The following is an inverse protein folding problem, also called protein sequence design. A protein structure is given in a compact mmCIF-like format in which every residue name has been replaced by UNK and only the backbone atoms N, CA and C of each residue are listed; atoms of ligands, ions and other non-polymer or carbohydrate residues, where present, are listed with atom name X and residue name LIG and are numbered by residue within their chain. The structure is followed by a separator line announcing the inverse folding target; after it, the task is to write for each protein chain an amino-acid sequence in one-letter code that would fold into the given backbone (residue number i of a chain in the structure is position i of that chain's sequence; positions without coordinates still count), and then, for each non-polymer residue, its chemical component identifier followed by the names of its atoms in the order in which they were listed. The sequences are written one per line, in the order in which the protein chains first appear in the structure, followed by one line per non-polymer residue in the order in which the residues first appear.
data_IF_158931618784
#
_entry.id   IF_158931618784
#
_cell.length_a   1.000
_cell.length_b   1.000
_cell.length_c   1.000
_cell.angle_alpha   90.00
_cell.angle_beta   90.00
_cell.angle_gamma   90.00
#
_symmetry.space_group_name_H-M   'P 1'
#
loop_
_entity.id
_entity.type
_entity.pdbx_description
1 polymer ?
#
# COMPACT_ATOMS: atom_id res chain seq x y z
N UNK A 1 -10.26 -15.01 -6.09
CA UNK A 1 -10.25 -14.07 -5.13
C UNK A 1 -9.98 -13.30 -4.82
N UNK A 2 -10.18 -12.04 -4.25
CA UNK A 2 -9.60 -10.33 -4.62
C UNK A 2 -8.90 -10.07 -3.04
N UNK A 3 -7.92 -9.56 -2.48
CA UNK A 3 -7.42 -9.07 -1.71
C UNK A 3 -6.55 -7.56 -1.73
N UNK A 4 -7.01 -6.53 -0.95
CA UNK A 4 -6.71 -5.41 -0.61
C UNK A 4 -5.93 -5.03 0.17
N UNK A 5 -4.35 -4.66 0.11
CA UNK A 5 -3.90 -4.31 1.01
C UNK A 5 -3.50 -2.86 1.09
N UNK A 6 -3.71 -2.40 2.04
CA UNK A 6 -4.20 -0.82 2.72
C UNK A 6 -2.53 -0.14 2.47
N UNK A 7 -2.79 0.93 2.50
CA UNK A 7 -1.30 2.13 2.53
C UNK A 7 -1.33 2.47 3.83
N UNK A 8 -0.27 2.66 4.48
CA UNK A 8 1.01 2.63 5.80
C UNK A 8 -0.34 4.11 6.58
N UNK A 9 -0.30 2.76 7.83
CA UNK A 9 -1.63 3.60 8.55
C UNK A 9 -2.58 3.53 8.43
N UNK A 10 -3.04 3.05 7.19
CA UNK A 10 -5.15 3.65 6.76
C UNK A 10 -5.27 2.32 7.69
N UNK A 11 -6.58 2.97 8.50
CA UNK A 11 -7.78 1.46 8.83
C UNK A 11 -8.27 0.81 7.42
N UNK A 12 -8.37 -0.14 7.81
CA UNK A 12 -8.83 -1.55 6.74
C UNK A 12 -10.91 -0.08 6.54
N UNK A 13 -10.97 -0.19 7.52
CA UNK A 13 -12.36 0.30 7.43
C UNK A 13 -12.35 1.63 6.83
N UNK A 14 -11.53 1.88 6.20
CA UNK A 14 -11.83 3.24 4.96
C UNK A 14 -12.06 2.73 3.55
N UNK A 15 -12.15 1.26 3.47
CA UNK A 15 -12.20 0.54 2.35
C UNK A 15 -13.34 -0.49 1.98
N UNK A 16 -13.95 -0.38 3.67
CA UNK A 16 -15.17 -1.60 3.65
C UNK A 16 -16.37 -1.80 2.68
N UNK A 17 -16.65 -0.66 3.39
CA UNK A 17 -17.93 -0.10 2.12
C UNK A 17 -17.67 0.49 0.20
N UNK A 18 -16.35 0.47 0.11
CA UNK A 18 -15.99 0.58 -1.26
C UNK A 18 -15.58 -0.94 -1.52
N UNK A 19 -15.16 -1.62 -1.05
CA UNK A 19 -14.31 -2.44 -1.74
C UNK A 19 -15.40 -4.24 -0.68
N UNK A 20 -16.42 -4.56 -1.19
CA UNK A 20 -17.28 -5.48 0.30
C UNK A 20 -16.74 -6.56 -0.33
N UNK A 21 -16.13 -7.00 -1.54
CA UNK A 21 -16.08 -7.89 -2.48
C UNK A 21 -14.55 -8.24 -1.94
N UNK A 22 -13.70 -7.78 -1.51
CA UNK A 22 -12.45 -7.80 -1.53
C UNK A 22 -11.95 -8.05 0.34
N UNK A 23 -10.78 -9.49 0.20
CA UNK A 23 -10.25 -9.66 1.87
C UNK A 23 -9.87 -8.46 1.74
N UNK A 24 -9.76 -7.52 3.37
CA UNK A 24 -9.11 -5.92 3.32
C UNK A 24 -7.85 -6.68 4.31
N UNK A 25 -6.71 -6.60 4.36
CA UNK A 25 -5.66 -7.28 5.32
C UNK A 25 -5.69 -5.86 6.22
N UNK A 26 -5.72 -6.29 7.43
CA UNK A 26 -5.43 -5.43 8.67
C UNK A 26 -4.19 -5.07 9.13
N UNK A 27 -3.31 -4.17 8.61
CA UNK A 27 -1.91 -4.13 9.17
C UNK A 27 -1.88 -3.87 10.89
N UNK A 28 -2.79 -4.01 11.37
CA UNK A 28 -2.87 -3.49 12.97
C UNK A 28 -3.19 -4.72 13.71
N UNK A 29 -3.39 -5.78 12.81
CA UNK A 29 -3.85 -6.95 13.91
C UNK A 29 -2.61 -7.95 13.14
N UNK A 30 -2.17 -7.81 11.54
CA UNK A 30 -1.11 -8.87 11.38
C UNK A 30 -0.06 -7.83 10.65
N UNK A 31 1.28 -8.45 11.25
CA UNK A 31 2.55 -8.41 10.44
C UNK A 31 2.02 -8.43 9.01
N UNK A 32 1.84 -7.67 8.36
CA UNK A 32 1.81 -6.98 6.57
C UNK A 32 3.14 -6.41 6.07
N UNK A 33 4.15 -6.07 6.67
CA UNK A 33 5.76 -5.74 6.14
C UNK A 33 6.55 -7.04 5.41
N UNK A 34 6.19 -8.01 5.78
CA UNK A 34 6.69 -9.04 4.98
C UNK A 34 5.91 -10.11 4.32
N UNK A 35 5.91 -9.92 3.07
CA UNK A 35 5.11 -11.02 2.21
C UNK A 35 4.82 -12.00 2.47
N UNK A 36 5.83 -13.00 3.19
CA UNK A 36 5.65 -14.45 3.76
C UNK A 36 4.67 -14.82 4.52
N UNK A 37 4.61 -13.69 5.58
CA UNK A 37 3.80 -13.78 6.94
C UNK A 37 2.47 -14.21 7.23
N UNK A 38 1.60 -13.42 6.02
CA UNK A 38 0.46 -13.44 6.14
C UNK A 38 -0.41 -13.31 4.40
N UNK A 39 -1.00 -14.44 4.22
CA UNK A 39 -1.95 -14.47 2.73
C UNK A 39 -3.07 -15.81 3.18
N UNK A 40 -4.32 -15.64 3.41
CA UNK A 40 -5.41 -16.33 3.48
C UNK A 40 -5.79 -17.59 2.48
N UNK A 41 -4.89 -17.49 1.19
CA UNK A 41 -5.18 -17.98 0.01
C UNK A 41 -4.54 -19.77 0.58
N UNK A 42 -5.41 -20.57 -0.45
CA UNK A 42 -5.89 -21.87 -0.31
C UNK A 42 -4.77 -21.93 -1.40
N UNK A 43 -4.18 -23.35 -1.58
CA UNK A 43 -3.07 -23.07 -2.86
C UNK A 43 -3.82 -23.70 -4.42
N UNK A 44 -5.18 -23.77 -4.49
CA UNK A 44 -5.84 -24.24 -5.60
C UNK A 44 -5.99 -22.86 -6.58
N UNK A 45 -6.17 -21.85 -6.16
CA UNK A 45 -6.78 -20.64 -7.21
C UNK A 45 -6.18 -19.28 -7.02
N UNK A 46 -5.19 -18.95 -7.95
CA UNK A 46 -4.46 -17.72 -8.09
C UNK A 46 -5.72 -16.18 -7.66
N UNK A 47 -5.27 -15.35 -7.08
CA UNK A 47 -5.99 -14.51 -6.53
C UNK A 47 -5.78 -12.85 -7.55
N UNK A 48 -6.78 -12.01 -7.12
CA UNK A 48 -6.09 -11.10 -7.61
C UNK A 48 -5.89 -9.47 -6.50
N UNK A 49 -4.52 -9.31 -6.57
CA UNK A 49 -3.92 -8.29 -5.44
C UNK A 49 -4.33 -6.74 -5.64
N UNK A 50 -4.80 -5.99 -4.52
CA UNK A 50 -4.68 -4.77 -4.96
C UNK A 50 -4.39 -4.61 -3.92
N UNK A 51 -3.36 -3.26 -3.79
CA UNK A 51 -2.51 -2.56 -3.28
C UNK A 51 -2.59 -0.79 -3.02
N UNK A 52 -2.87 -0.23 -2.51
CA UNK A 52 -2.77 1.13 -2.17
C UNK A 52 -1.21 1.22 -1.53
N UNK A 53 -0.41 2.78 -2.04
CA UNK A 53 0.60 3.09 -1.59
C UNK A 53 1.40 2.05 -1.02
N UNK A 54 1.91 2.31 0.12
CA UNK A 54 3.08 1.50 0.56
C UNK A 54 2.14 0.03 0.60
N UNK A 55 1.12 -0.55 0.60
CA UNK A 55 0.49 -1.66 0.49
C UNK A 55 0.40 -2.37 -1.30
N UNK A 56 0.68 -1.29 -2.09
CA UNK A 56 1.49 -1.33 -3.31
C UNK A 56 2.33 -2.67 -3.76
N UNK A 57 3.84 -1.82 -2.82
CA UNK A 57 4.73 -2.51 -2.65
C UNK A 57 4.58 -3.57 -2.21
N UNK A 58 3.78 -4.01 -1.08
CA UNK A 58 3.92 -5.40 -0.85
C UNK A 58 3.11 -6.22 -1.31
N UNK A 59 1.73 -5.86 -2.30
CA UNK A 59 1.22 -6.77 -3.32
C UNK A 59 2.54 -7.04 -4.41
N UNK A 60 3.20 -6.14 -4.53
CA UNK A 60 4.35 -6.56 -6.00
C UNK A 60 5.45 -7.10 -5.33
N UNK A 61 5.38 -7.29 -3.77
CA UNK A 61 6.55 -7.84 -3.34
C UNK A 61 5.97 -9.79 -3.78
N UNK A 62 4.58 -9.85 -3.00
CA UNK A 62 4.17 -11.07 -3.03
C UNK A 62 4.08 -11.73 -4.46
N UNK A 63 3.27 -10.59 -5.18
CA UNK A 63 3.27 -11.23 -6.87
C UNK A 63 4.49 -12.02 -7.79
N UNK A 64 6.33 -11.19 -6.85
CA UNK A 64 7.40 -11.16 -7.52
C UNK A 64 7.85 -12.95 -6.50
N UNK A 65 7.53 -13.34 -5.50
CA UNK A 65 7.68 -14.32 -4.72
C UNK A 65 6.88 -15.49 -4.92
N UNK A 66 5.52 -15.14 -5.40
CA UNK A 66 4.41 -16.01 -5.48
C UNK A 66 3.72 -16.34 -6.70
N UNK A 67 4.44 -15.83 -7.57
CA UNK A 67 3.43 -15.63 -9.02
C UNK A 67 2.51 -16.34 -9.55
N UNK A 68 2.78 -17.94 -8.92
CA UNK A 68 1.48 -18.78 -9.62
C UNK A 68 0.47 -18.59 -8.36
N UNK A 69 0.34 -17.95 -7.47
CA UNK A 69 -0.80 -17.33 -6.51
C UNK A 69 -1.61 -16.10 -7.02
N UNK A 70 -1.00 -15.37 -8.04
CA UNK A 70 -1.18 -14.12 -8.41
C UNK A 70 -1.64 -14.33 -9.58
N UNK A 71 -3.18 -14.08 -10.18
CA UNK A 71 -3.58 -13.93 -11.92
C UNK A 71 -3.46 -12.19 -11.81
N UNK A 72 -3.75 -11.46 -10.81
CA UNK A 72 -4.10 -10.25 -11.00
C UNK A 72 -3.38 -9.05 -10.17
N UNK A 73 -2.29 -8.00 -10.59
CA UNK A 73 -1.81 -6.98 -9.53
C UNK A 73 -2.54 -5.59 -9.72
N UNK A 74 -3.24 -5.16 -9.32
CA UNK A 74 -3.99 -3.61 -9.41
C UNK A 74 -2.68 -2.47 -7.92
N UNK A 75 -1.80 -1.75 -9.27
CA UNK A 75 -1.24 -0.90 -8.10
C UNK A 75 -2.33 0.52 -7.73
N UNK A 76 -2.30 1.14 -7.19
CA UNK A 76 -3.11 1.83 -6.92
C UNK A 76 -2.06 3.31 -5.82
N UNK A 77 -1.68 4.02 -6.52
CA UNK A 77 -1.01 5.25 -6.38
C UNK A 77 0.30 4.92 -5.31
N UNK A 78 1.28 3.43 -5.74
CA UNK A 78 1.83 3.15 -5.15
C UNK A 78 3.00 3.73 -4.75
N UNK A 79 3.57 3.80 -3.35
CA UNK A 79 5.04 4.44 -3.10
C UNK A 79 5.88 3.93 -4.20
N UNK A 80 7.07 4.75 -4.03
CA UNK A 80 8.41 4.28 -4.92
C UNK A 80 9.10 3.37 -4.38
N UNK A 81 9.67 2.18 -5.30
CA UNK A 81 10.88 1.37 -4.80
C UNK A 81 12.15 1.90 -4.84
N UNK A 82 13.31 2.80 -3.66
CA UNK A 82 13.78 3.15 -3.89
C UNK A 82 15.08 2.46 -2.63
N UNK A 83 16.30 2.43 -3.39
CA UNK A 83 17.29 2.19 -2.09
C UNK A 83 17.61 3.50 -1.89
N UNK A 84 17.54 3.29 0.06
CA UNK A 84 17.62 4.28 0.44
C UNK A 84 18.99 3.80 1.31
N UNK A 85 20.14 4.85 1.23
CA UNK A 85 21.31 4.46 1.83
C UNK A 85 21.14 4.40 3.21
N UNK A 86 20.31 5.27 3.93
CA UNK A 86 19.99 5.31 5.32
C UNK A 86 19.49 4.47 5.99
N UNK A 87 19.60 3.58 6.44
CA UNK A 87 18.15 2.75 7.27
C UNK A 87 18.17 2.96 8.87
N UNK A 88 17.72 4.14 9.23
CA UNK A 88 17.67 4.52 10.19
C UNK A 88 16.53 3.04 10.89
N UNK A 89 17.09 2.17 11.31
CA UNK A 89 16.74 1.62 12.30
C UNK A 89 16.48 2.03 13.87
N UNK A 90 15.25 2.25 14.00
CA UNK A 90 15.11 3.17 15.19
C UNK A 90 14.97 1.52 16.00
N UNK A 91 15.48 1.51 17.38
CA UNK A 91 14.95 0.60 18.23
C UNK A 91 13.25 0.71 18.89
N UNK A 92 12.99 -0.13 19.21
CA UNK A 92 11.56 -0.14 19.80
C UNK A 92 11.32 1.38 20.82
N UNK A 93 12.27 1.32 21.97
CA UNK A 93 12.23 2.14 22.90
C UNK A 93 12.54 3.72 22.22
N UNK A 94 13.07 3.99 20.97
CA UNK A 94 13.42 5.41 20.56
C UNK A 94 12.33 5.84 19.59
N UNK A 95 11.27 4.35 18.71
CA UNK A 95 10.27 4.57 18.23
C UNK A 95 8.89 5.38 19.40
N UNK A 96 8.70 4.74 20.17
CA UNK A 96 7.63 4.66 21.32
C UNK A 96 8.12 6.33 21.93
N UNK A 97 9.54 6.73 22.08
CA UNK A 97 9.32 8.27 21.95
C UNK A 97 9.09 9.31 21.50
N UNK A 98 9.04 8.93 20.48
CA UNK A 98 8.38 9.73 19.39
C UNK A 98 7.62 9.78 18.44
N UNK A 99 6.70 8.62 18.99
CA UNK A 99 5.79 7.98 18.28
C UNK A 99 4.22 9.42 19.12
N UNK A 100 4.32 9.67 19.94
CA UNK A 100 3.36 10.35 20.51
C UNK A 100 3.56 12.26 19.69
N UNK A 101 4.68 12.12 19.47
CA UNK A 101 5.11 13.69 18.53
C UNK A 101 4.54 13.39 17.00
N UNK A 102 4.43 12.35 16.26
CA UNK A 102 4.41 12.03 14.57
C UNK A 102 2.83 11.93 14.95
N UNK A 103 1.95 11.35 15.68
CA UNK A 103 0.68 10.38 15.31
C UNK A 103 -0.32 11.95 15.23
N UNK A 104 0.03 13.23 15.50
CA UNK A 104 -1.15 14.28 15.77
C UNK A 104 -1.05 14.49 14.17
N UNK A 105 0.09 14.54 13.34
CA UNK A 105 0.71 14.84 11.84
C UNK A 105 -0.42 13.54 11.56
N UNK A 106 -0.55 12.80 11.30
CA UNK A 106 -0.96 11.74 10.30
C UNK A 106 -2.74 12.11 10.71
N UNK A 107 -3.05 11.89 11.65
CA UNK A 107 -4.54 12.61 12.37
C UNK A 107 -4.85 13.58 11.53
N UNK A 108 -3.81 14.49 11.03
CA UNK A 108 -4.34 15.65 10.87
C UNK A 108 -4.27 15.73 9.24
N UNK A 109 -3.73 14.76 8.82
CA UNK A 109 -4.00 14.71 7.21
C UNK A 109 -5.26 14.01 7.13
N UNK A 110 -5.43 13.01 7.39
CA UNK A 110 -6.52 11.88 7.47
C UNK A 110 -8.36 11.91 8.16
N UNK A 111 -8.35 13.12 9.15
CA UNK A 111 -9.24 13.34 10.02
C UNK A 111 -10.32 13.73 9.11
N UNK A 112 -10.15 14.52 8.00
CA UNK A 112 -11.64 14.70 7.25
C UNK A 112 -12.47 13.53 6.76
N UNK A 113 -11.78 12.22 6.57
CA UNK A 113 -12.08 11.01 6.15
C UNK A 113 -12.08 10.16 7.78
N UNK A 114 -12.13 10.27 8.64
CA UNK A 114 -12.34 9.33 9.63
C UNK A 114 -13.03 9.82 10.91
N UNK A 115 -13.75 9.21 10.81
CA UNK A 115 -15.13 9.12 12.20
C UNK A 115 -14.64 9.04 12.97
N UNK A 116 -14.72 10.05 14.75
CA UNK A 116 -14.61 9.94 15.49
C UNK A 116 -14.31 8.56 16.38
N UNK A 117 -15.18 7.61 16.27
CA UNK A 117 -15.14 6.25 16.54
C UNK A 117 -14.06 5.52 15.99
N UNK A 118 -13.81 5.46 14.62
CA UNK A 118 -12.72 4.88 14.15
C UNK A 118 -11.30 5.63 14.51
N UNK A 119 -11.32 7.20 14.52
CA UNK A 119 -9.64 7.65 15.50
C UNK A 119 -9.22 7.09 16.71
N UNK A 120 -10.98 6.93 17.63
CA UNK A 120 -10.43 6.43 19.40
C UNK A 120 -10.16 5.07 19.21
N UNK A 121 -10.61 4.03 18.10
CA UNK A 121 -10.13 2.78 17.84
C UNK A 121 -9.45 2.46 17.87
N UNK A 122 -8.50 3.03 16.56
CA UNK A 122 -7.10 2.69 15.98
C UNK A 122 -6.25 3.69 16.21
N UNK A 123 -6.51 4.78 16.52
CA UNK A 123 -5.32 5.62 16.62
C UNK A 123 -4.98 6.66 17.75
N UNK A 124 -5.80 6.60 19.04
CA UNK A 124 -5.66 7.37 20.51
C UNK A 124 -5.37 5.90 21.01
N UNK A 125 -5.24 4.74 20.76
CA UNK A 125 -4.55 3.26 21.94
C UNK A 125 -2.47 3.54 22.09
N UNK A 126 -2.20 3.79 22.97
CA UNK A 126 -0.56 3.98 23.43
C UNK A 126 -0.18 2.97 22.28
N UNK A 127 -0.77 1.64 22.57
CA UNK A 127 0.07 0.25 21.58
C UNK A 127 -0.23 0.89 20.04
N UNK A 128 -1.11 1.63 19.53
CA UNK A 128 -1.34 1.93 18.16
C UNK A 128 -0.02 3.17 17.83
N UNK A 129 0.05 3.84 18.53
CA UNK A 129 1.10 4.99 18.49
C UNK A 129 2.50 4.31 18.22
N UNK A 130 2.76 3.15 19.01
CA UNK A 130 4.11 2.80 18.67
C UNK A 130 3.99 2.03 17.36
N UNK A 131 2.66 0.98 17.28
CA UNK A 131 2.93 0.78 15.61
C UNK A 131 2.76 1.55 14.78
N UNK A 132 2.22 2.87 14.67
CA UNK A 132 2.97 4.03 13.24
C UNK A 132 3.84 4.12 13.19
N UNK A 133 4.85 4.44 14.55
CA UNK A 133 5.73 4.68 14.54
C UNK A 133 6.71 3.45 13.49
N UNK A 134 6.60 2.23 14.12
CA UNK A 134 7.04 1.19 13.54
C UNK A 134 6.60 1.07 12.52
N UNK A 135 5.45 1.30 11.74
CA UNK A 135 5.17 1.00 10.23
C UNK A 135 5.44 2.23 9.64
N UNK A 136 6.24 3.52 9.87
CA UNK A 136 7.16 4.63 8.82
C UNK A 136 8.05 4.05 9.12
N UNK A 137 8.97 3.66 9.74
CA UNK A 137 10.64 3.40 9.50
C UNK A 137 10.52 2.24 9.22
N UNK A 138 9.33 1.26 9.10
CA UNK A 138 9.26 -0.24 8.44
C UNK A 138 8.87 0.15 6.46
N UNK A 139 8.43 1.13 6.88
CA UNK A 139 8.30 1.78 5.09
C UNK A 139 9.74 1.69 4.12
N UNK A 140 10.70 2.42 4.65
CA UNK A 140 12.02 2.32 4.08
C UNK A 140 12.85 0.79 3.61
N UNK A 141 12.57 0.25 4.85
CA UNK A 141 12.72 -1.17 4.73
C UNK A 141 12.15 -1.70 3.80
N UNK A 142 10.97 -1.82 3.95
CA UNK A 142 9.87 -2.12 2.53
C UNK A 142 10.55 -1.32 0.60
N UNK A 143 10.28 -0.66 0.86
CA UNK A 143 11.09 0.31 -0.21
C UNK A 143 12.64 -0.08 -1.00
N UNK A 144 13.21 -0.37 -0.05
CA UNK A 144 14.57 -1.01 -0.21
C UNK A 144 15.05 -2.46 -0.70
N UNK A 145 13.78 -2.86 -0.07
CA UNK A 145 13.73 -5.01 -0.23
C UNK A 145 13.24 -4.82 -1.27
N UNK A 146 11.84 -3.98 -2.09
CA UNK A 146 11.61 -4.30 -3.07
C UNK A 146 12.23 -3.72 -4.20
N UNK A 147 12.88 -2.50 -4.20
CA UNK A 147 13.85 -1.97 -5.04
C UNK A 147 14.65 -3.00 -5.04
N UNK A 148 15.78 -4.09 -4.38
CA UNK A 148 16.63 -4.82 -4.89
C UNK A 148 15.56 -6.70 -5.16
N UNK A 149 14.88 -6.55 -5.01
CA UNK A 149 14.49 -7.58 -5.85
C UNK A 149 13.57 -7.57 -7.14
N UNK A 150 13.51 -6.33 -7.32
CA UNK A 150 13.13 -5.75 -8.63
C UNK A 150 14.21 -5.58 -9.89
N UNK A 151 15.90 -5.73 -9.22
CA UNK A 151 16.84 -5.85 -9.54
C UNK A 151 17.20 -7.10 -9.79
N UNK A 152 16.58 -8.17 -9.28
CA UNK A 152 16.65 -9.98 -9.04
C UNK A 152 15.60 -10.17 -9.89
N UNK A 153 14.61 -10.03 -10.10
CA UNK A 153 13.36 -11.00 -10.44
C UNK A 153 12.68 -9.93 -11.41
N UNK A 154 11.96 -10.41 -11.90
CA UNK A 154 10.41 -9.55 -13.25
C UNK A 154 9.55 -10.06 -12.47
N UNK A 155 8.26 -9.45 -12.44
CA UNK A 155 6.79 -10.21 -12.57
C UNK A 155 6.90 -11.24 -13.85
N UNK A 156 6.01 -12.34 -13.58
CA UNK A 156 5.62 -13.02 -14.28
C UNK A 156 4.75 -13.03 -15.66
N UNK A 157 4.75 -13.28 -16.60
CA UNK A 157 4.12 -12.67 -17.96
C UNK A 157 2.89 -12.92 -17.47
N UNK A 158 1.83 -14.08 -17.16
CA UNK A 158 1.17 -14.37 -17.08
C UNK A 158 -0.02 -13.39 -16.08
N UNK A 159 0.83 -12.38 -15.21
CA UNK A 159 0.17 -11.72 -14.42
C UNK A 159 -0.27 -10.53 -15.07
N UNK A 160 -1.37 -10.09 -15.18
CA UNK A 160 -2.18 -9.14 -15.47
C UNK A 160 -1.71 -7.63 -14.36
N UNK A 161 -1.09 -6.48 -14.64
CA UNK A 161 -0.96 -5.86 -14.15
C UNK A 161 -1.46 -4.04 -14.78
N UNK A 162 -2.21 -3.69 -13.37
CA UNK A 162 -3.02 -2.31 -13.16
C UNK A 162 -2.39 -0.71 -12.74
N UNK A 163 -1.74 -0.27 -13.10
CA UNK A 163 -0.89 1.13 -12.67
C UNK A 163 -1.76 2.44 -12.63
N UNK A 164 -2.54 2.59 -11.70
CA UNK A 164 -3.73 3.66 -11.46
C UNK A 164 -2.65 4.65 -10.56
N UNK A 165 -2.84 5.73 -10.90
CA UNK A 165 -2.18 6.86 -10.46
C UNK A 165 -2.77 8.60 -10.42
N UNK A 166 -3.09 8.98 -9.28
CA UNK A 166 -3.43 10.18 -8.58
C UNK A 166 -2.40 11.41 -9.65
N UNK A 167 -3.05 12.14 -10.39
CA UNK A 167 -1.95 13.40 -10.87
C UNK A 167 -3.32 14.42 -10.92
N UNK A 168 -2.45 15.70 -10.92
CA UNK A 168 -2.17 16.50 -10.97
C UNK A 168 -2.81 18.12 -10.29
N UNK A 169 -2.73 17.20 -9.22
CA UNK A 169 -2.48 18.64 -7.65
C UNK A 169 -1.23 19.36 -8.18
N UNK A 170 -0.81 20.46 -7.47
CA UNK A 170 0.12 21.20 -7.28
C UNK A 170 1.30 20.85 -6.73
N UNK A 171 3.09 20.72 -6.84
CA UNK A 171 3.66 19.69 -6.02
C UNK A 171 4.24 18.32 -6.17
N UNK A 172 3.47 17.81 -6.85
CA UNK A 172 3.63 15.94 -7.36
C UNK A 172 4.46 15.46 -8.26
N UNK A 173 5.42 16.45 -8.77
CA UNK A 173 6.06 16.51 -10.03
C UNK A 173 7.23 15.28 -9.95
N UNK A 174 7.84 15.41 -8.81
CA UNK A 174 8.65 14.22 -8.40
C UNK A 174 8.44 12.67 -8.08
N UNK A 175 6.81 12.44 -7.62
CA UNK A 175 6.12 11.52 -7.70
C UNK A 175 5.67 10.97 -8.92
N UNK A 176 5.50 12.05 -9.64
CA UNK A 176 4.94 11.48 -11.33
C UNK A 176 5.79 11.16 -12.40
N UNK A 177 7.42 10.92 -11.54
CA UNK A 177 8.55 10.98 -12.49
C UNK A 177 9.03 9.40 -11.79
N UNK A 178 8.40 9.23 -10.48
CA UNK A 178 8.88 7.94 -9.67
C UNK A 178 7.53 7.22 -10.35
N UNK A 179 6.61 7.96 -10.53
CA UNK A 179 5.63 6.42 -10.95
C UNK A 179 5.70 6.21 -12.45
N UNK A 180 6.19 7.16 -13.09
CA UNK A 180 6.15 6.77 -14.93
C UNK A 180 7.70 5.95 -15.16
N UNK A 181 9.32 6.03 -13.64
CA UNK A 181 9.81 4.99 -13.76
C UNK A 181 9.29 3.33 -13.25
N UNK A 182 8.68 3.35 -12.13
CA UNK A 182 7.87 2.18 -11.80
C UNK A 182 7.32 1.77 -13.06
N UNK A 183 6.18 2.48 -13.74
CA UNK A 183 5.54 1.76 -14.95
C UNK A 183 6.42 1.42 -16.19
N UNK A 184 7.76 1.84 -16.11
CA UNK A 184 8.71 1.22 -16.92
C UNK A 184 9.36 0.18 -16.50
N UNK A 185 10.08 0.17 -15.17
CA UNK A 185 10.22 -1.16 -14.51
C UNK A 185 9.14 -2.30 -14.84
N UNK A 186 8.27 -2.01 -14.75
CA UNK A 186 7.07 -2.83 -14.43
C UNK A 186 6.43 -3.22 -15.73
N UNK A 187 6.84 -2.55 -17.20
CA UNK A 187 6.58 -2.71 -18.49
C UNK A 187 4.91 -2.43 -18.54
N UNK A 188 3.86 -1.89 -18.13
CA UNK A 188 3.36 -1.38 -18.06
C UNK A 188 2.92 0.14 -18.72
N UNK A 189 1.26 0.21 -18.80
CA UNK A 189 0.62 1.75 -19.66
C UNK A 189 0.25 2.01 -18.01
N UNK A 190 0.59 3.28 -17.54
CA UNK A 190 0.22 3.53 -16.61
C UNK A 190 -1.85 4.45 -16.75
N UNK A 191 -2.28 4.84 -15.91
CA UNK A 191 -3.43 5.13 -16.13
C UNK A 191 -3.58 5.75 -14.79
N UNK A 192 -3.44 7.21 -16.02
CA UNK A 192 -3.70 8.57 -14.72
C UNK A 192 -4.58 9.00 -14.75
N UNK A 193 -5.04 9.33 -13.05
CA UNK A 193 -6.35 9.92 -12.89
C UNK A 193 -6.23 11.55 -12.85
N UNK A 194 -6.54 12.29 -13.21
CA UNK A 194 -6.39 13.31 -13.17
C UNK A 194 -7.13 14.33 -12.82
N UNK A 195 -6.69 15.25 -11.47
CA UNK A 195 -7.54 16.20 -10.69
C UNK A 195 -7.62 14.89 -9.09
N UNK A 196 -7.27 13.84 -9.49
CA UNK A 196 -7.19 12.81 -8.35
C UNK A 196 -5.91 12.92 -7.19
N UNK A 197 -6.12 12.92 -6.59
CA UNK A 197 -4.84 12.92 -5.34
C UNK A 197 -4.66 11.35 -4.65
N UNK A 198 -3.57 11.34 -3.73
CA UNK A 198 -3.51 10.21 -3.41
C UNK A 198 -4.07 9.16 -2.94
N UNK A 199 -5.25 9.79 -1.97
CA UNK A 199 -6.22 9.18 -1.60
C UNK A 199 -7.47 8.72 -2.27
N UNK A 200 -7.44 9.33 -3.89
CA UNK A 200 -8.75 8.40 -4.90
C UNK A 200 -9.18 6.77 -4.38
N UNK A 201 -8.22 5.72 -4.18
CA UNK A 201 -8.91 4.43 -3.86
C UNK A 201 -9.97 5.05 -2.77
N UNK A 202 -10.16 5.71 -1.87
CA UNK A 202 -11.14 5.81 -0.59
C UNK A 202 -12.40 6.87 -0.87
N UNK A 203 -11.88 8.33 -1.67
CA UNK A 203 -12.53 9.12 -2.07
C UNK A 203 -13.33 8.99 -3.57
N UNK A 204 -12.66 8.27 -4.41
CA UNK A 204 -13.50 8.42 -5.79
C UNK A 204 -13.17 6.96 -5.65
N UNK A 205 -13.95 5.53 -5.19
CA UNK A 205 -13.99 3.88 -5.27
C UNK A 205 -14.37 3.75 -6.63
N UNK A 206 -15.26 3.99 -7.12
CA UNK A 206 -16.06 4.53 -8.46
C UNK A 206 -14.94 4.42 -9.79
N UNK A 207 -13.82 5.25 -9.62
CA UNK A 207 -12.65 5.07 -10.37
C UNK A 207 -11.84 4.07 -10.69
N UNK A 208 -11.69 2.97 -9.18
CA UNK A 208 -10.99 2.07 -8.99
C UNK A 208 -11.76 0.19 -9.53
N UNK A 209 -12.89 0.85 -9.19
CA UNK A 209 -13.39 -0.81 -9.31
C UNK A 209 -14.00 -1.37 -11.03
N UNK A 210 -13.78 -0.35 -12.24
CA UNK A 210 -13.50 -1.40 -13.27
C UNK A 210 -12.43 -2.13 -13.39
N UNK A 211 -11.67 -1.75 -12.83
CA UNK A 211 -10.27 -2.81 -12.88
C UNK A 211 -10.20 -3.78 -11.89
N UNK A 212 -11.10 -3.76 -10.97
CA UNK A 212 -11.00 -5.03 -9.98
C UNK A 212 -11.87 -6.19 -10.45
N UNK A 213 -13.06 -5.45 -11.32
CA UNK A 213 -14.06 -6.94 -11.60
C UNK A 213 -13.46 -8.00 -12.42
N UNK A 214 -13.81 -8.60 -13.26
CA UNK A 214 -13.96 -9.76 -14.13
C UNK A 214 -14.27 -9.19 -15.39
N UNK A 215 -13.25 -9.13 -16.49
CA UNK A 215 -14.28 -8.59 -17.81
C UNK A 215 -14.58 -9.85 -18.13
#
# INVERSE_FOLDING_TARGET
MQILIPGLALAPELYYSSYPQAHLVDPWVTSWTNATDYFPVSDDEPCTLIGHSLGGLVALEWALLHPHRVAKLILLDPTFPELKSTHIRLSNSVATSIAPLLAPLVLLGLGPLLHRSLIHSRYQHPDHLQFLCQEWVSSSIIQSRIAMLLRKKRLADHISVDLLIGAGHANERSFLAEQQSLAKILNVRPVWLWGQGHLFPITRPDLVKPFISPA
#
